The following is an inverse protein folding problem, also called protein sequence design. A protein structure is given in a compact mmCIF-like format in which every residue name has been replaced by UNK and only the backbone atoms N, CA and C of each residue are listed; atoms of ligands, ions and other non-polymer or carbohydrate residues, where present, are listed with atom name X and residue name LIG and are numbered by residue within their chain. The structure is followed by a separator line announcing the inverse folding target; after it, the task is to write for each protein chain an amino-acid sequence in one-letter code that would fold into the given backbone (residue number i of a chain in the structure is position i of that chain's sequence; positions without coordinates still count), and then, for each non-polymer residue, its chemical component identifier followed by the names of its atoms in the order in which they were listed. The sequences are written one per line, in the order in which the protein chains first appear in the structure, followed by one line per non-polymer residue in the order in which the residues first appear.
data_IF_639469201298
#
_entry.id   IF_639469201298
#
_cell.length_a   1.000
_cell.length_b   1.000
_cell.length_c   1.000
_cell.angle_alpha   90.00
_cell.angle_beta   90.00
_cell.angle_gamma   90.00
#
_symmetry.space_group_name_H-M   'P 1'
#
loop_
_entity.id
_entity.type
_entity.pdbx_description
1 polymer ?
#
# COMPACT_ATOMS: atom_id res chain seq x y z
N UNK A 1 0.90 -4.62 63.02
CA UNK A 1 0.52 -5.43 62.26
C UNK A 1 0.87 -4.85 60.90
N UNK A 2 2.01 -4.86 60.15
CA UNK A 2 2.55 -4.42 58.59
C UNK A 2 3.03 -5.88 58.21
N UNK A 3 2.38 -5.76 56.87
CA UNK A 3 2.90 -6.80 55.74
C UNK A 3 3.94 -6.85 55.03
N UNK A 4 4.32 -8.04 54.89
CA UNK A 4 6.20 -8.18 54.65
C UNK A 4 5.88 -8.11 53.01
N UNK A 5 7.23 -7.40 52.63
CA UNK A 5 7.66 -7.28 51.24
C UNK A 5 7.52 -8.57 50.25
N UNK A 6 6.67 -8.81 49.11
CA UNK A 6 7.59 -10.07 48.22
C UNK A 6 8.03 -9.12 47.16
N UNK A 7 9.11 -9.57 47.21
CA UNK A 7 9.91 -9.50 46.32
C UNK A 7 10.11 -10.24 44.94
N UNK A 8 9.84 -9.81 43.55
CA UNK A 8 9.94 -10.79 42.41
C UNK A 8 10.86 -10.49 42.05
N UNK A 9 11.55 -11.00 41.18
CA UNK A 9 12.75 -11.57 40.57
C UNK A 9 13.00 -10.84 39.08
N UNK A 10 13.56 -10.02 38.61
CA UNK A 10 13.88 -9.37 37.59
C UNK A 10 14.66 -10.40 37.02
N UNK A 11 14.58 -10.98 35.70
CA UNK A 11 15.38 -11.93 35.00
C UNK A 11 15.47 -11.05 34.05
N UNK A 12 16.80 -10.50 33.66
CA UNK A 12 17.42 -10.19 32.64
C UNK A 12 18.09 -11.24 31.73
N UNK A 13 17.71 -11.47 30.25
CA UNK A 13 18.29 -11.72 29.73
C UNK A 13 19.99 -11.39 28.84
N UNK A 14 20.53 -11.43 29.37
CA UNK A 14 22.29 -11.31 28.43
C UNK A 14 22.20 -11.53 27.12
N UNK A 15 22.95 -10.73 26.69
CA UNK A 15 23.89 -10.80 25.41
C UNK A 15 23.89 -11.12 24.30
N UNK A 16 23.73 -11.08 23.45
CA UNK A 16 24.74 -10.98 22.16
C UNK A 16 24.60 -12.52 21.38
N UNK A 17 24.18 -12.30 20.17
CA UNK A 17 24.57 -12.63 19.12
C UNK A 17 24.08 -12.34 17.76
N UNK A 18 25.22 -11.68 17.27
CA UNK A 18 25.36 -10.84 15.76
C UNK A 18 25.46 -12.30 15.29
N UNK A 19 24.75 -12.93 14.62
CA UNK A 19 25.14 -14.13 13.31
C UNK A 19 24.76 -12.39 12.14
N UNK A 20 26.25 -12.73 11.12
CA UNK A 20 26.31 -12.46 9.71
C UNK A 20 25.45 -13.07 9.40
N UNK A 21 24.41 -12.45 9.16
CA UNK A 21 23.27 -13.02 7.94
C UNK A 21 24.06 -12.32 6.46
N UNK A 22 24.42 -13.51 6.04
CA UNK A 22 24.89 -13.60 4.36
C UNK A 22 23.45 -13.63 3.91
N UNK A 23 23.11 -12.72 2.96
CA UNK A 23 21.87 -12.76 1.98
C UNK A 23 21.87 -14.09 1.29
N UNK A 24 21.07 -14.35 1.31
CA UNK A 24 20.81 -15.86 0.48
C UNK A 24 21.04 -15.64 -1.07
N UNK A 25 21.90 -15.85 -1.56
CA UNK A 25 22.45 -15.93 -3.03
C UNK A 25 20.73 -16.32 -3.89
N UNK A 26 20.31 -15.62 -4.43
CA UNK A 26 18.89 -15.93 -4.75
C UNK A 26 19.54 -16.84 -5.79
N UNK A 27 19.92 -17.80 -6.32
CA UNK A 27 19.96 -19.04 -7.34
C UNK A 27 19.35 -18.41 -8.30
N UNK A 28 19.77 -17.69 -9.28
CA UNK A 28 19.43 -17.64 -10.41
C UNK A 28 18.58 -18.76 -11.31
N UNK A 29 17.32 -18.74 -11.82
CA UNK A 29 17.02 -19.68 -11.98
C UNK A 29 17.78 -19.32 -13.64
N UNK A 30 18.09 -20.49 -14.32
CA UNK A 30 18.61 -20.48 -15.91
C UNK A 30 17.51 -19.62 -16.56
N UNK A 31 17.97 -18.33 -16.92
CA UNK A 31 17.76 -17.45 -18.32
C UNK A 31 17.33 -18.29 -19.49
N UNK A 32 16.42 -19.64 -19.91
CA UNK A 32 15.83 -19.73 -21.04
C UNK A 32 15.69 -18.75 -21.82
N UNK A 33 16.69 -18.73 -22.64
CA UNK A 33 15.94 -17.94 -23.90
C UNK A 33 15.60 -18.15 -24.75
N UNK A 34 14.08 -18.35 -24.61
CA UNK A 34 12.85 -18.51 -25.55
C UNK A 34 12.90 -17.17 -26.67
N UNK A 35 13.62 -17.54 -27.64
CA UNK A 35 13.04 -16.28 -28.92
C UNK A 35 11.79 -16.97 -29.59
N UNK A 36 10.49 -16.17 -28.80
CA UNK A 36 9.66 -16.61 -30.13
C UNK A 36 8.35 -15.33 -29.47
N UNK A 37 8.02 -14.24 -29.88
CA UNK A 37 7.04 -13.48 -29.62
C UNK A 37 7.14 -12.25 -31.21
N UNK A 38 6.30 -12.50 -32.00
CA UNK A 38 5.74 -11.18 -33.09
C UNK A 38 5.29 -10.47 -32.43
N UNK A 39 6.18 -9.02 -32.45
CA UNK A 39 5.24 -7.76 -32.26
C UNK A 39 4.41 -7.80 -33.45
N UNK A 40 2.70 -7.45 -32.94
CA UNK A 40 2.12 -6.38 -33.56
C UNK A 40 2.75 -4.66 -33.50
N UNK A 41 3.42 -4.22 -34.52
CA UNK A 41 3.57 -2.88 -34.60
C UNK A 41 2.17 -2.16 -34.37
N UNK A 42 2.34 -1.53 -33.23
CA UNK A 42 1.65 -0.22 -33.21
C UNK A 42 2.23 1.27 -33.05
N UNK A 43 2.39 2.08 -34.37
CA UNK A 43 2.87 3.12 -34.62
C UNK A 43 2.39 3.73 -33.73
N UNK A 44 3.07 4.68 -32.61
CA UNK A 44 2.59 5.85 -32.01
C UNK A 44 3.51 7.03 -31.98
N UNK A 45 3.41 7.74 -32.91
CA UNK A 45 3.60 9.13 -33.26
C UNK A 45 3.40 9.52 -31.78
N UNK A 46 4.09 10.26 -31.27
CA UNK A 46 4.27 10.94 -30.37
C UNK A 46 5.37 12.10 -29.90
N UNK A 47 4.92 13.50 -30.50
CA UNK A 47 5.97 14.47 -31.04
C UNK A 47 6.67 15.43 -29.43
N UNK A 48 7.76 15.01 -29.24
CA UNK A 48 8.27 15.69 -28.11
C UNK A 48 8.57 17.17 -28.15
N UNK A 49 7.29 17.85 -27.03
CA UNK A 49 7.36 19.40 -27.17
C UNK A 49 8.16 19.51 -25.43
N UNK A 50 9.48 19.42 -25.11
CA UNK A 50 9.57 20.11 -24.05
C UNK A 50 10.01 21.42 -23.77
N UNK A 51 8.64 21.74 -23.01
CA UNK A 51 9.11 23.13 -22.53
C UNK A 51 9.68 23.48 -20.83
N UNK A 52 11.08 23.58 -20.59
CA UNK A 52 11.31 24.11 -19.15
C UNK A 52 10.75 25.37 -18.43
N UNK A 53 10.50 24.95 -17.64
CA UNK A 53 10.37 26.20 -16.48
C UNK A 53 10.04 25.93 -15.03
N UNK A 54 11.27 26.47 -14.68
CA UNK A 54 11.55 26.34 -12.98
C UNK A 54 10.32 27.79 -12.64
N UNK A 55 9.78 27.31 -11.14
CA UNK A 55 8.88 28.58 -10.96
C UNK A 55 8.21 27.66 -9.15
N UNK A 56 8.81 27.95 -8.30
CA UNK A 56 8.35 27.80 -6.95
C UNK A 56 7.35 27.01 -6.49
N UNK A 57 7.17 26.95 -4.89
CA UNK A 57 6.28 26.42 -4.17
C UNK A 57 5.19 27.29 -3.56
N UNK A 58 4.07 26.88 -3.60
CA UNK A 58 3.33 27.44 -2.82
C UNK A 58 2.27 27.25 -1.88
N UNK A 59 1.77 27.04 -0.95
CA UNK A 59 1.15 26.12 0.12
C UNK A 59 -0.37 26.30 -0.07
N UNK A 60 -1.38 25.62 0.56
CA UNK A 60 -2.44 25.15 0.42
C UNK A 60 -3.68 26.27 0.63
N UNK A 61 -4.90 26.28 -0.19
CA UNK A 61 -5.98 26.64 0.56
C UNK A 61 -6.61 25.40 0.58
N UNK A 62 -7.51 25.38 1.97
CA UNK A 62 -7.99 24.78 2.55
C UNK A 62 -9.70 24.11 1.75
N UNK A 63 -10.32 23.48 2.47
CA UNK A 63 -11.96 23.43 2.36
C UNK A 63 -12.75 23.20 1.03
N UNK A 64 -13.03 22.32 0.46
CA UNK A 64 -14.45 21.35 0.68
C UNK A 64 -14.19 20.22 0.26
N UNK A 65 -14.81 20.11 2.24
CA UNK A 65 -16.20 19.43 1.97
C UNK A 65 -17.10 18.79 1.38
N UNK A 66 -16.49 17.20 0.56
CA UNK A 66 -17.12 16.88 0.01
C UNK A 66 -18.10 15.89 1.42
N UNK A 67 -18.79 16.23 1.37
CA UNK A 67 -20.38 15.56 2.03
C UNK A 67 -20.65 14.25 2.07
N UNK A 68 -20.13 13.52 3.40
CA UNK A 68 -21.17 12.89 3.61
C UNK A 68 -22.28 11.74 3.00
N UNK A 69 -21.43 10.76 2.78
CA UNK A 69 -22.94 9.37 2.20
C UNK A 69 -22.15 8.61 3.43
N UNK A 70 -21.76 8.30 4.64
CA UNK A 70 -21.80 7.51 5.65
C UNK A 70 -23.27 6.66 5.07
N UNK A 71 -23.49 5.81 4.34
CA UNK A 71 -24.10 4.74 4.50
C UNK A 71 -24.31 4.20 6.30
N UNK A 72 -25.15 4.46 7.13
CA UNK A 72 -25.57 4.23 8.12
C UNK A 72 -25.29 2.58 8.12
N UNK A 73 -24.99 2.28 8.86
CA UNK A 73 -25.42 0.70 8.98
C UNK A 73 -26.52 0.68 9.60
N UNK A 74 -27.57 -0.15 8.79
CA UNK A 74 -29.17 -0.18 9.17
C UNK A 74 -29.22 -1.31 10.27
N UNK A 75 -28.95 -0.40 11.64
CA UNK A 75 -29.40 -0.96 12.89
C UNK A 75 -30.37 -1.61 12.98
N UNK A 76 -30.75 -2.39 12.32
CA UNK A 76 -32.00 -3.25 12.54
C UNK A 76 -32.02 -3.83 14.13
N UNK A 77 -32.23 -2.85 15.29
CA UNK A 77 -32.60 -2.67 16.17
C UNK A 77 -34.07 -2.46 16.74
N UNK A 78 -34.66 -3.31 15.73
CA UNK A 78 -36.26 -4.06 16.13
C UNK A 78 -36.05 -5.29 16.76
N UNK A 79 -35.59 -5.78 17.90
CA UNK A 79 -35.76 -6.05 18.82
C UNK A 79 -36.66 -5.66 19.40
N UNK A 80 -38.12 -5.79 18.81
CA UNK A 80 -39.49 -4.82 19.64
C UNK A 80 -39.23 -6.00 20.73
N UNK A 81 -38.39 -5.99 21.82
CA UNK A 81 -38.84 -6.17 23.08
C UNK A 81 -40.38 -5.44 23.24
N UNK A 82 -40.90 -6.55 23.13
CA UNK A 82 -42.52 -6.63 23.66
C UNK A 82 -42.85 -6.16 25.06
N UNK A 83 -42.48 -5.21 25.51
CA UNK A 83 -43.20 -4.48 26.54
C UNK A 83 -44.29 -4.97 26.29
N UNK A 84 -45.13 -6.34 27.02
CA UNK A 84 -46.43 -6.40 27.04
C UNK A 84 -46.50 -5.27 28.14
N UNK A 85 -46.90 -4.27 28.05
CA UNK A 85 -47.84 -3.10 28.69
C UNK A 85 -49.47 -3.63 28.07
N UNK A 86 -49.73 -5.01 28.41
CA UNK A 86 -51.29 -5.11 28.44
C UNK A 86 -52.12 -3.99 29.14
N UNK A 87 -53.18 -3.61 28.27
CA UNK A 87 -53.98 -2.91 28.51
C UNK A 87 -53.69 -1.63 28.99
N UNK A 88 -53.88 -0.15 27.80
CA UNK A 88 -54.05 0.95 28.63
C UNK A 88 -55.39 0.59 28.95
N UNK A 89 -56.04 0.38 30.00
CA UNK A 89 -56.72 1.15 31.08
C UNK A 89 -56.79 2.49 31.26
N UNK A 90 -57.75 3.50 31.17
CA UNK A 90 -56.98 4.33 31.12
C UNK A 90 -56.59 4.73 32.82
N UNK A 91 -56.21 6.01 33.28
CA UNK A 91 -55.15 6.07 34.35
C UNK A 91 -56.03 6.48 35.67
N UNK A 92 -56.22 5.60 36.08
CA UNK A 92 -56.92 5.67 37.66
C UNK A 92 -54.99 5.68 38.54
N UNK A 93 -55.12 7.13 39.32
CA UNK A 93 -53.61 7.25 39.73
C UNK A 93 -53.67 6.65 40.75
N UNK A 94 -53.00 5.40 40.93
CA UNK A 94 -52.16 4.61 41.40
C UNK A 94 -51.78 5.40 42.82
N UNK A 95 -52.06 5.37 43.78
CA UNK A 95 -51.49 5.68 44.93
C UNK A 95 -49.59 5.89 45.04
N UNK A 96 -49.32 7.07 45.66
CA UNK A 96 -48.12 7.32 45.13
C UNK A 96 -46.97 6.29 46.00
N UNK A 97 -47.56 5.90 47.49
CA UNK A 97 -47.43 5.15 48.21
C UNK A 97 -46.35 3.18 47.32
N UNK A 98 -47.58 3.02 46.31
CA UNK A 98 -47.25 2.13 45.34
C UNK A 98 -46.11 2.17 44.29
N UNK A 99 -46.27 3.48 44.01
CA UNK A 99 -45.20 3.63 43.17
C UNK A 99 -43.98 3.75 43.34
N UNK A 100 -43.91 3.91 44.74
CA UNK A 100 -42.52 4.27 45.24
C UNK A 100 -42.19 2.73 45.95
N UNK A 101 -43.09 1.96 46.68
CA UNK A 101 -42.90 0.48 46.87
C UNK A 101 -42.31 -0.58 45.86
N UNK A 102 -42.52 -0.10 44.45
CA UNK A 102 -42.33 -0.68 43.34
C UNK A 102 -41.55 -0.98 43.22
N UNK A 103 -40.48 -2.23 43.82
CA UNK A 103 -39.42 -2.87 43.65
C UNK A 103 -39.12 -3.29 41.79
N UNK A 104 -38.18 -2.04 41.57
CA UNK A 104 -37.42 -2.79 39.98
C UNK A 104 -36.77 -3.97 40.08
N UNK A 105 -36.95 -4.64 38.86
CA UNK A 105 -36.56 -5.59 38.31
C UNK A 105 -35.15 -5.31 38.53
N UNK A 106 -34.04 -6.48 38.91
CA UNK A 106 -32.61 -6.19 39.37
C UNK A 106 -32.45 -6.07 37.88
N UNK A 107 -31.24 -4.72 37.22
CA UNK A 107 -30.82 -4.53 36.56
C UNK A 107 -29.55 -5.43 35.85
N UNK A 108 -29.35 -6.40 35.11
CA UNK A 108 -28.38 -7.60 34.40
C UNK A 108 -27.80 -6.69 33.60
N UNK A 109 -26.91 -5.29 34.39
CA UNK A 109 -26.04 -5.00 33.33
C UNK A 109 -24.71 -5.66 32.11
N UNK A 110 -24.57 -6.48 32.71
CA UNK A 110 -23.65 -7.56 32.13
C UNK A 110 -24.08 -8.16 30.90
N UNK A 111 -24.95 -8.67 30.62
CA UNK A 111 -25.85 -9.14 29.63
C UNK A 111 -26.56 -8.08 28.56
N UNK A 112 -27.34 -6.92 29.36
CA UNK A 112 -27.95 -5.66 28.39
C UNK A 112 -26.79 -4.94 28.15
N UNK A 113 -25.54 -4.74 28.45
CA UNK A 113 -24.77 -3.85 28.13
C UNK A 113 -23.23 -4.16 28.23
N UNK A 114 -22.88 -5.05 28.57
CA UNK A 114 -21.18 -5.22 28.69
C UNK A 114 -20.92 -6.45 27.70
N UNK A 115 -21.70 -7.51 27.36
CA UNK A 115 -21.89 -8.51 26.39
C UNK A 115 -22.08 -7.93 25.16
N UNK A 116 -22.69 -6.75 24.64
CA UNK A 116 -22.75 -6.68 23.06
C UNK A 116 -21.36 -5.79 22.66
N UNK A 117 -20.95 -5.28 23.68
CA UNK A 117 -19.39 -4.42 23.53
C UNK A 117 -18.58 -5.57 23.14
N UNK A 118 -18.27 -6.38 24.02
CA UNK A 118 -17.87 -7.45 24.10
C UNK A 118 -17.45 -8.28 22.91
N UNK A 119 -18.78 -8.65 22.64
CA UNK A 119 -18.44 -8.97 21.23
C UNK A 119 -18.31 -8.29 20.09
N UNK A 120 -18.48 -6.87 20.35
CA UNK A 120 -18.24 -5.65 18.73
C UNK A 120 -16.92 -6.00 18.76
N UNK A 121 -16.21 -5.79 20.35
CA UNK A 121 -14.61 -5.39 20.09
C UNK A 121 -14.10 -6.73 19.40
N UNK A 122 -14.63 -8.37 19.93
CA UNK A 122 -13.99 -9.20 19.55
C UNK A 122 -13.99 -9.27 18.02
N UNK A 123 -15.45 -8.80 17.36
CA UNK A 123 -15.72 -8.54 15.37
C UNK A 123 -14.72 -7.52 15.61
N UNK A 124 -14.64 -6.51 15.49
CA UNK A 124 -13.23 -5.81 15.37
C UNK A 124 -11.73 -6.73 15.29
N UNK A 125 -11.50 -7.03 16.54
CA UNK A 125 -10.27 -7.92 16.52
C UNK A 125 -9.81 -9.06 15.00
N UNK A 126 -10.79 -9.17 14.95
CA UNK A 126 -11.19 -10.48 13.79
C UNK A 126 -11.04 -9.66 12.36
N UNK A 127 -11.64 -8.39 12.11
CA UNK A 127 -11.62 -7.71 10.97
C UNK A 127 -10.60 -7.00 10.76
N UNK A 128 -10.08 -6.18 12.04
CA UNK A 128 -8.45 -5.81 12.07
C UNK A 128 -7.59 -6.87 11.28
N UNK A 129 -7.81 -8.40 11.95
CA UNK A 129 -6.52 -9.07 11.83
C UNK A 129 -6.97 -9.53 10.19
N UNK A 130 -7.70 -9.46 9.55
CA UNK A 130 -8.03 -10.00 8.06
C UNK A 130 -8.07 -8.84 7.11
N UNK A 131 -8.06 -7.64 7.88
CA UNK A 131 -7.36 -6.23 6.64
C UNK A 131 -6.17 -6.13 6.20
N UNK A 132 -5.20 -6.42 7.96
CA UNK A 132 -3.87 -6.47 8.01
C UNK A 132 -3.24 -6.73 6.67
N UNK A 133 -3.41 -8.42 6.05
CA UNK A 133 -2.89 -8.50 5.09
C UNK A 133 -3.46 -8.17 3.85
N UNK A 134 -5.07 -7.99 4.05
CA UNK A 134 -4.96 -7.31 2.41
C UNK A 134 -4.64 -5.69 2.48
N UNK A 135 -4.56 -4.81 3.04
CA UNK A 135 -3.77 -3.82 3.03
C UNK A 135 -2.09 -3.84 2.63
N UNK A 136 -1.68 -4.40 3.22
CA UNK A 136 -0.08 -4.93 2.64
C UNK A 136 0.04 -5.85 1.68
N UNK A 137 -0.91 -6.55 1.33
CA UNK A 137 -0.80 -7.09 -0.32
C UNK A 137 -1.03 -6.10 -1.20
N UNK A 138 -1.90 -5.32 -1.02
CA UNK A 138 -2.45 -4.21 -2.01
C UNK A 138 -0.94 -3.30 -2.51
N UNK A 139 -0.53 -3.11 -1.23
CA UNK A 139 0.97 -1.60 -1.15
C UNK A 139 2.10 -2.97 -1.76
N UNK A 140 2.04 -4.04 -1.65
CA UNK A 140 3.08 -4.59 -2.48
C UNK A 140 3.37 -4.77 -3.76
N UNK A 141 1.61 -4.95 -4.19
CA UNK A 141 1.64 -5.35 -5.54
C UNK A 141 1.69 -3.57 -6.42
N UNK A 142 1.28 -2.74 -5.60
CA UNK A 142 1.16 -1.42 -6.25
C UNK A 142 2.79 -0.72 -6.13
N UNK A 143 3.87 -1.48 -5.73
CA UNK A 143 5.55 -1.14 -6.01
C UNK A 143 5.97 -2.36 -6.35
N UNK A 144 5.35 -3.36 -6.76
CA UNK A 144 5.65 -4.09 -7.88
C UNK A 144 5.33 -3.67 -9.55
N UNK A 145 4.24 -3.32 -9.36
CA UNK A 145 4.01 -2.81 -10.83
C UNK A 145 4.38 -1.14 -10.85
N UNK A 146 4.64 -0.63 -10.05
CA UNK A 146 5.89 0.49 -10.25
C UNK A 146 7.36 0.44 -10.29
N UNK A 147 7.61 -0.96 -9.89
CA UNK A 147 9.24 -1.40 -10.37
C UNK A 147 9.11 -1.90 -11.58
N UNK A 148 8.48 -2.62 -12.40
CA UNK A 148 8.02 -2.87 -13.55
C UNK A 148 8.51 -1.82 -14.60
N UNK A 149 7.33 -1.47 -14.23
CA UNK A 149 7.29 0.02 -15.00
C UNK A 149 8.73 0.59 -15.13
N UNK A 150 9.18 1.08 -13.97
CA UNK A 150 10.66 1.78 -14.25
C UNK A 150 11.45 0.91 -14.66
N UNK A 151 11.59 -0.31 -14.79
CA UNK A 151 12.57 -1.32 -15.45
C UNK A 151 12.48 -1.04 -17.23
N UNK A 152 11.14 -1.31 -17.74
CA UNK A 152 10.65 -1.21 -18.65
C UNK A 152 10.83 -0.01 -19.06
N UNK A 153 11.14 1.08 -18.63
CA UNK A 153 11.22 2.14 -18.82
C UNK A 153 13.04 2.53 -19.33
N UNK A 154 13.66 1.87 -17.88
CA UNK A 154 14.95 1.30 -18.57
C UNK A 154 15.75 0.57 -19.50
N UNK A 155 15.05 -0.57 -19.86
CA UNK A 155 14.90 -1.28 -20.81
C UNK A 155 14.96 -0.60 -22.30
N UNK A 156 14.36 0.68 -22.58
CA UNK A 156 13.61 1.56 -23.60
C UNK A 156 15.05 2.55 -23.52
N UNK A 157 15.71 2.87 -22.68
CA UNK A 157 16.59 3.92 -22.84
C UNK A 157 18.12 2.74 -23.27
N UNK A 158 18.08 2.12 -22.52
CA UNK A 158 19.32 1.26 -22.96
C UNK A 158 19.02 0.67 -24.32
N UNK A 159 18.16 0.68 -25.08
CA UNK A 159 17.61 0.21 -26.66
C UNK A 159 18.41 1.75 -27.12
N UNK A 160 17.58 2.82 -27.03
CA UNK A 160 17.98 4.16 -27.54
C UNK A 160 19.53 4.25 -27.45
N UNK A 161 19.85 4.43 -26.85
CA UNK A 161 21.60 4.18 -26.46
C UNK A 161 22.22 3.18 -27.57
N UNK A 162 22.09 2.35 -27.34
CA UNK A 162 22.76 1.34 -28.12
C UNK A 162 22.36 1.37 -29.77
N UNK A 163 21.18 1.83 -30.03
CA UNK A 163 21.04 2.44 -31.04
C UNK A 163 22.08 3.86 -31.78
N UNK A 164 22.09 4.91 -30.86
CA UNK A 164 23.16 5.62 -30.96
C UNK A 164 24.49 5.45 -30.66
N UNK A 165 25.22 4.52 -30.09
CA UNK A 165 26.17 4.29 -30.38
C UNK A 165 26.66 3.55 -31.67
N UNK A 166 25.57 2.54 -32.02
CA UNK A 166 26.02 1.86 -33.29
C UNK A 166 26.15 2.90 -34.80
N UNK A 167 25.20 3.76 -34.12
CA UNK A 167 25.43 5.17 -35.46
C UNK A 167 26.81 5.84 -35.32
N UNK A 168 27.15 5.90 -34.20
CA UNK A 168 28.19 6.86 -34.26
C UNK A 168 29.40 5.97 -34.89
N UNK A 169 29.29 4.16 -34.47
CA UNK A 169 30.52 3.35 -34.43
C UNK A 169 30.55 3.36 -36.42
N UNK A 170 29.64 3.40 -36.89
CA UNK A 170 29.69 3.60 -37.96
C UNK A 170 30.02 5.21 -38.89
N UNK A 171 29.62 5.76 -38.05
CA UNK A 171 30.34 7.32 -38.32
C UNK A 171 31.72 7.14 -38.30
N UNK A 172 32.43 6.74 -36.97
CA UNK A 172 34.10 6.63 -36.86
C UNK A 172 34.42 5.79 -37.86
N UNK A 173 33.79 4.49 -38.73
CA UNK A 173 34.27 3.83 -39.48
C UNK A 173 34.38 4.61 -40.60
N UNK A 174 33.26 5.18 -41.45
CA UNK A 174 33.29 5.86 -42.61
C UNK A 174 34.39 7.11 -42.33
N UNK A 175 34.87 7.83 -40.91
CA UNK A 175 36.13 8.59 -40.94
C UNK A 175 37.33 7.79 -41.46
N UNK A 176 37.21 6.66 -40.58
CA UNK A 176 38.76 6.20 -41.01
C UNK A 176 38.67 5.42 -42.48
N UNK A 177 37.77 4.89 -42.48
CA UNK A 177 38.26 4.38 -44.34
C UNK A 177 38.36 5.97 -45.22
N UNK A 178 37.82 7.21 -44.73
CA UNK A 178 38.39 8.11 -45.54
C UNK A 178 40.29 8.34 -45.39
N UNK A 179 39.96 8.48 -43.94
CA UNK A 179 41.57 9.00 -43.42
C UNK A 179 42.35 8.00 -44.02
N UNK A 180 42.09 6.50 -44.34
CA UNK A 180 43.46 5.96 -45.35
C UNK A 180 43.32 5.91 -46.41
N UNK A 181 41.75 6.10 -47.15
CA UNK A 181 42.22 6.74 -48.88
C UNK A 181 42.87 7.78 -48.85
N UNK A 182 42.74 8.58 -48.07
CA UNK A 182 43.42 10.15 -48.55
C UNK A 182 44.88 9.58 -47.87
N UNK A 183 45.64 9.04 -46.87
CA UNK A 183 46.91 8.79 -46.72
C UNK A 183 47.60 7.98 -48.31
N UNK A 184 46.86 6.65 -48.43
CA UNK A 184 47.51 6.15 -49.98
C UNK A 184 47.36 6.88 -50.85
N UNK A 185 46.30 8.69 -51.08
CA UNK A 185 46.52 8.95 -51.99
C UNK A 185 48.23 9.58 -51.60
N UNK A 186 48.32 10.12 -50.82
CA UNK A 186 49.06 11.14 -50.18
C UNK A 186 50.79 10.22 -51.01
N UNK A 187 50.66 9.31 -50.70
CA UNK A 187 52.23 8.38 -50.59
C UNK A 187 51.99 8.06 -51.78
N UNK A 188 51.35 7.67 -52.95
CA UNK A 188 51.20 7.62 -54.42
C UNK A 188 51.41 8.97 -54.56
N UNK A 189 51.44 9.96 -54.36
CA UNK A 189 51.42 11.83 -55.05
C UNK A 189 52.50 11.87 -54.70
N UNK A 190 53.58 11.13 -53.79
CA UNK A 190 54.69 12.12 -52.96
C UNK A 190 55.77 10.84 -53.48
N UNK A 191 55.92 9.75 -54.17
CA UNK A 191 56.48 8.47 -53.92
C UNK A 191 57.30 8.15 -53.13
N UNK A 192 56.88 7.77 -51.77
CA UNK A 192 57.12 7.25 -50.52
C UNK A 192 56.36 6.20 -50.82
#
# INVERSE_FOLDING_TARGET
MAPQKNSSTTKEPSTSESAIVTPPTCAQPPRQTNHQSSNPATNNVNSSKSQDSAGQPRPNPDTSSSSKKTSAPKSTTSDTLASTHSGSVAPESRPLTEIIGEKFAPFDHQRLVVGPFTEETARDSTFEEELGPYSSMRSIETHAYESQLAVQKLENKISDVIEVEKAQEQTRQRLNDFVVHMQTAIAALTGL
#
